data_IF_997858749663
#
_entry.id   IF_997858749663
#
_cell.length_a   1.000
_cell.length_b   1.000
_cell.length_c   1.000
_cell.angle_alpha   90.00
_cell.angle_beta   90.00
_cell.angle_gamma   90.00
#
_symmetry.space_group_name_H-M   'P 1'
#
loop_
_entity.id
_entity.type
_entity.pdbx_description
1 polymer ?
#
# COMPACT_ATOMS: atom_id res chain seq x y z
N UNK A 1 -14.65 -29.62 -8.46
CA UNK A 1 -15.16 -29.21 -7.25
C UNK A 1 -14.90 -29.99 -6.21
N UNK A 2 -14.54 -29.44 -5.35
CA UNK A 2 -13.48 -30.35 -3.79
C UNK A 2 -14.23 -29.05 -2.69
N UNK A 3 -15.17 -29.97 -2.35
CA UNK A 3 -15.68 -29.63 -0.90
C UNK A 3 -14.51 -29.64 0.48
N UNK A 4 -14.63 -28.74 1.30
CA UNK A 4 -13.68 -28.74 2.24
C UNK A 4 -14.82 -28.83 3.46
N UNK A 5 -14.86 -29.55 4.29
CA UNK A 5 -15.64 -29.47 5.67
C UNK A 5 -14.76 -28.77 6.57
N UNK A 6 -15.37 -27.25 6.83
CA UNK A 6 -14.57 -26.97 8.09
C UNK A 6 -15.56 -27.31 9.12
N UNK A 7 -15.06 -27.36 10.65
CA UNK A 7 -15.67 -27.61 12.10
C UNK A 7 -16.51 -26.83 12.39
N UNK A 8 -17.35 -26.87 13.21
CA UNK A 8 -18.22 -26.10 13.98
C UNK A 8 -17.71 -25.12 14.77
N UNK A 9 -17.08 -23.86 14.61
CA UNK A 9 -16.64 -23.40 15.96
C UNK A 9 -15.45 -22.05 15.58
N UNK A 10 -14.51 -22.32 14.14
CA UNK A 10 -14.02 -21.28 13.51
C UNK A 10 -14.57 -20.53 12.79
N UNK A 11 -14.96 -19.17 12.99
CA UNK A 11 -15.26 -17.82 11.83
C UNK A 11 -13.73 -17.91 11.50
N UNK A 12 -13.76 -18.92 10.29
CA UNK A 12 -12.55 -19.05 9.33
C UNK A 12 -13.37 -17.80 8.34
N UNK A 13 -12.54 -16.67 8.71
CA UNK A 13 -13.14 -15.67 7.33
C UNK A 13 -12.38 -15.93 6.28
N UNK A 14 -12.99 -16.71 5.90
CA UNK A 14 -12.75 -16.97 4.48
C UNK A 14 -12.33 -15.62 3.56
N UNK A 15 -11.32 -15.43 3.73
CA UNK A 15 -11.08 -14.12 2.02
C UNK A 15 -10.82 -14.84 0.98
N UNK A 16 -11.88 -14.56 0.45
CA UNK A 16 -12.38 -14.89 -1.03
C UNK A 16 -10.55 -14.51 -1.83
N UNK A 17 -10.84 -15.52 -2.68
CA UNK A 17 -9.82 -15.23 -3.40
C UNK A 17 -9.74 -14.26 -4.19
N UNK A 18 -10.45 -13.51 -4.61
CA UNK A 18 -10.89 -11.84 -4.81
C UNK A 18 -10.31 -10.86 -4.27
N UNK A 19 -10.39 -11.34 -3.13
CA UNK A 19 -9.62 -9.97 -2.00
C UNK A 19 -8.20 -9.91 -1.64
N UNK A 20 -8.02 -11.51 -2.14
CA UNK A 20 -6.72 -11.43 -1.87
C UNK A 20 -5.57 -10.81 -3.64
N UNK A 21 -6.24 -11.04 -4.31
CA UNK A 21 -6.47 -10.22 -5.98
C UNK A 21 -5.97 -8.86 -5.56
N UNK A 22 -7.35 -8.83 -5.17
CA UNK A 22 -7.47 -7.12 -4.69
C UNK A 22 -6.19 -7.00 -4.41
N UNK A 23 -6.05 -6.90 -2.79
CA UNK A 23 -4.80 -6.44 -2.00
C UNK A 23 -3.58 -6.79 -2.53
N UNK A 24 -3.64 -7.68 -3.29
CA UNK A 24 -1.86 -7.62 -4.23
C UNK A 24 -2.03 -6.76 -5.24
N UNK A 25 -2.76 -6.50 -6.02
CA UNK A 25 -2.81 -5.44 -6.86
C UNK A 25 -2.67 -3.87 -6.42
N UNK A 26 -3.57 -3.54 -4.91
CA UNK A 26 -3.16 -2.50 -4.35
C UNK A 26 -1.86 -2.23 -4.16
N UNK A 27 -1.40 -3.39 -3.34
CA UNK A 27 0.25 -3.26 -2.89
C UNK A 27 1.44 -3.28 -4.02
N UNK A 28 0.63 -3.67 -5.25
CA UNK A 28 1.37 -3.62 -6.52
C UNK A 28 1.51 -1.96 -6.77
N UNK A 29 0.58 -1.41 -6.80
CA UNK A 29 -0.06 0.34 -7.03
C UNK A 29 1.01 1.11 -6.07
N UNK A 30 0.85 0.45 -4.56
CA UNK A 30 1.17 1.70 -3.61
C UNK A 30 2.95 1.45 -3.96
N UNK A 31 3.83 0.30 -4.11
CA UNK A 31 5.34 0.00 -4.26
C UNK A 31 5.70 0.47 -5.51
N UNK A 32 4.87 0.44 -6.89
CA UNK A 32 5.43 1.54 -7.95
C UNK A 32 4.99 2.55 -7.53
N UNK A 33 4.42 3.14 -6.92
CA UNK A 33 4.12 4.90 -6.19
C UNK A 33 5.30 4.92 -5.56
N UNK A 34 5.80 4.79 -4.16
CA UNK A 34 6.59 4.66 -3.61
C UNK A 34 7.89 4.77 -4.46
N UNK A 35 8.35 3.44 -5.04
CA UNK A 35 9.71 3.84 -5.84
C UNK A 35 9.26 5.35 -6.66
N UNK A 36 8.70 5.36 -7.74
CA UNK A 36 8.41 6.87 -8.31
C UNK A 36 8.46 7.76 -8.12
N UNK A 37 8.40 7.80 -7.03
CA UNK A 37 8.55 9.39 -5.64
C UNK A 37 10.13 9.15 -4.79
N UNK A 38 10.49 8.03 -4.92
CA UNK A 38 11.63 8.02 -4.42
C UNK A 38 12.31 8.29 -5.21
N UNK A 39 12.88 7.90 -6.59
CA UNK A 39 13.33 8.12 -7.78
C UNK A 39 13.36 9.95 -8.17
N UNK A 40 12.12 10.04 -7.65
CA UNK A 40 12.18 12.04 -8.49
C UNK A 40 12.44 12.85 -7.06
N UNK A 41 12.12 12.27 -5.67
CA UNK A 41 11.82 13.36 -4.56
C UNK A 41 13.29 12.98 -3.52
N UNK A 42 13.80 11.53 -4.14
CA UNK A 42 14.95 11.11 -2.56
C UNK A 42 15.81 12.61 -2.61
N UNK A 43 15.81 12.62 -1.09
CA UNK A 43 16.49 13.79 -0.54
C UNK A 43 15.65 14.87 -0.64
N UNK A 44 14.42 14.88 -1.17
CA UNK A 44 13.79 16.19 -0.49
C UNK A 44 13.22 16.04 0.82
N UNK A 45 12.25 17.64 1.22
CA UNK A 45 11.43 17.21 2.31
C UNK A 45 10.78 16.66 2.97
N UNK A 46 10.36 15.58 3.82
CA UNK A 46 9.52 14.74 4.23
C UNK A 46 8.02 15.34 3.57
N UNK A 47 8.24 16.68 3.99
CA UNK A 47 6.50 17.14 3.64
C UNK A 47 5.54 16.97 2.23
N UNK A 48 7.28 17.53 0.80
CA UNK A 48 7.08 17.55 0.38
C UNK A 48 6.91 16.54 -0.64
N UNK A 49 7.76 14.94 -0.02
CA UNK A 49 7.53 13.67 -0.69
C UNK A 49 6.13 12.87 -0.12
N UNK A 50 5.86 13.53 1.54
CA UNK A 50 4.76 12.93 1.75
C UNK A 50 3.59 13.64 0.89
N UNK A 51 2.58 14.54 0.26
CA UNK A 51 2.14 15.47 -0.37
C UNK A 51 1.95 14.47 -1.71
N UNK A 52 3.52 14.57 -2.28
CA UNK A 52 3.44 13.89 -3.36
C UNK A 52 2.87 12.39 -3.54
N UNK A 53 2.98 11.73 -2.73
CA UNK A 53 2.50 10.08 -2.34
C UNK A 53 1.23 10.16 -2.27
N UNK A 54 0.64 11.11 -1.23
CA UNK A 54 -0.85 11.24 -0.96
C UNK A 54 -1.44 11.44 -2.62
N UNK A 55 -0.96 12.50 -3.20
CA UNK A 55 -1.16 13.16 -4.38
C UNK A 55 -1.71 11.53 -5.60
N UNK A 56 -0.12 10.88 -5.60
CA UNK A 56 -0.24 10.08 -6.56
C UNK A 56 -1.31 8.72 -6.19
N UNK A 57 -0.93 8.19 -5.41
CA UNK A 57 -2.16 7.37 -4.42
C UNK A 57 -3.26 7.79 -5.05
N UNK A 58 -3.63 8.84 -4.49
CA UNK A 58 -5.64 9.22 -4.59
C UNK A 58 -5.46 9.48 -6.38
N UNK A 59 -4.46 9.73 -7.31
CA UNK A 59 -5.27 9.43 -8.34
C UNK A 59 -4.87 7.96 -9.20
N UNK A 60 -4.49 7.16 -8.43
CA UNK A 60 -4.13 5.53 -8.55
C UNK A 60 -5.02 4.76 -8.17
N UNK A 61 -5.35 5.04 -7.02
CA UNK A 61 -6.29 4.00 -6.20
C UNK A 61 -7.63 5.10 -5.87
N UNK A 62 -9.11 4.18 -6.33
CA UNK A 62 -10.36 5.01 -6.33
C UNK A 62 -10.46 4.54 -4.97
N UNK A 63 -12.13 5.56 -4.43
CA UNK A 63 -12.70 5.44 -3.57
C UNK A 63 -12.55 4.17 -2.72
N UNK A 64 -12.18 3.77 -2.32
CA UNK A 64 -11.59 2.32 -1.56
C UNK A 64 -10.52 1.64 -0.85
N UNK A 65 -9.63 2.69 -1.41
CA UNK A 65 -7.78 2.17 -1.06
C UNK A 65 -7.56 3.38 0.47
N UNK A 66 -7.37 2.65 1.81
CA UNK A 66 -7.13 3.45 2.83
C UNK A 66 -5.88 3.17 3.15
N UNK A 67 -4.93 3.96 3.53
CA UNK A 67 -3.83 3.91 4.19
C UNK A 67 -3.52 4.71 5.40
N UNK A 68 -3.28 4.48 6.22
CA UNK A 68 -2.95 5.75 7.27
C UNK A 68 -1.87 6.67 6.85
N UNK A 69 -2.19 8.10 7.14
CA UNK A 69 -1.68 9.07 7.31
C UNK A 69 0.10 8.37 7.60
N UNK A 70 -0.29 8.01 9.16
CA UNK A 70 1.24 7.49 9.57
C UNK A 70 2.28 6.43 9.19
N UNK A 71 1.60 5.85 8.33
CA UNK A 71 2.26 4.78 7.38
C UNK A 71 2.84 5.60 6.27
N UNK A 72 1.78 6.90 5.10
CA UNK A 72 2.99 7.71 4.18
C UNK A 72 3.93 8.30 4.88
N UNK A 73 3.47 8.51 5.89
CA UNK A 73 4.56 9.77 7.03
C UNK A 73 5.89 8.88 6.91
N UNK A 74 6.24 7.59 7.40
CA UNK A 74 6.89 6.52 7.86
C UNK A 74 7.44 6.40 6.72
N UNK A 75 6.88 6.17 5.13
CA UNK A 75 7.44 5.72 4.07
C UNK A 75 8.01 6.93 3.16
N UNK A 76 7.68 8.31 3.57
CA UNK A 76 8.08 9.63 3.33
C UNK A 76 9.63 9.93 3.72
N UNK A 77 9.56 9.91 4.93
CA UNK A 77 10.72 10.03 5.82
C UNK A 77 11.68 8.99 5.13
N UNK A 78 11.44 7.71 5.05
CA UNK A 78 12.19 6.58 4.55
C UNK A 78 13.02 7.09 2.92
N UNK A 79 12.18 7.74 2.15
CA UNK A 79 12.37 8.26 1.06
C UNK A 79 13.39 9.16 0.98
N UNK A 80 12.88 10.70 1.86
CA UNK A 80 13.61 11.64 2.42
C UNK A 80 15.06 10.87 2.70
N UNK A 81 15.25 10.22 3.73
CA UNK A 81 16.25 9.65 4.32
C UNK A 81 17.22 8.68 3.03
N UNK A 82 16.47 8.64 2.28
CA UNK A 82 17.02 7.80 1.06
C UNK A 82 17.27 6.20 1.74
N UNK A 83 16.85 5.96 2.62
CA UNK A 83 16.74 4.43 3.33
C UNK A 83 15.59 3.52 2.67
N UNK A 84 14.46 3.93 1.94
CA UNK A 84 13.44 2.90 1.29
C UNK A 84 13.76 2.43 0.44
N UNK A 85 14.03 1.22 0.49
CA UNK A 85 13.98 -0.45 -0.16
C UNK A 85 15.54 -0.16 -0.48
N UNK A 86 16.71 0.28 0.59
CA UNK A 86 17.65 0.09 0.83
C UNK A 86 18.33 -0.96 1.66
#
# INVERSE_FOLDING_TARGET
MTRFEFAPGTVGMMIEDEDVARLDAANAVLRATLREVRDELAGQPVGAVHDELVRRLRARVGDGFTVRDADLRADAEAISDGTLFG
#
